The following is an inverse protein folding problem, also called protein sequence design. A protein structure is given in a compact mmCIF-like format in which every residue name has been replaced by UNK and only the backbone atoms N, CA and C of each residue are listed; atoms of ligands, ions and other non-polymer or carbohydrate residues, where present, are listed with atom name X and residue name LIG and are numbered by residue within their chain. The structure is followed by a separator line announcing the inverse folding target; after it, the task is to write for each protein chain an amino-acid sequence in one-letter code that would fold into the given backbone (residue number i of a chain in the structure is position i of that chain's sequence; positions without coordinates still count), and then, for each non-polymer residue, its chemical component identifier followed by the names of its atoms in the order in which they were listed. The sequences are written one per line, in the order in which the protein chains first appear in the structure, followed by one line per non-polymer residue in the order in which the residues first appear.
data_IF_925906883657
#
_entry.id   IF_925906883657
#
_cell.length_a   1.000
_cell.length_b   1.000
_cell.length_c   1.000
_cell.angle_alpha   90.00
_cell.angle_beta   90.00
_cell.angle_gamma   90.00
#
_symmetry.space_group_name_H-M   'P 1'
#
loop_
_entity.id
_entity.type
_entity.pdbx_description
1 polymer ?
#
# COMPACT_ATOMS: atom_id res chain seq x y z
N UNK A 1 -3.69 25.30 -60.25
CA UNK A 1 -2.70 23.90 -60.27
C UNK A 1 -1.40 24.62 -59.16
N UNK A 2 -1.29 23.50 -57.89
CA UNK A 2 -1.34 21.85 -57.51
C UNK A 2 -2.27 22.64 -56.22
N UNK A 3 -3.32 21.95 -55.54
CA UNK A 3 -3.22 21.17 -53.56
C UNK A 3 -2.78 21.03 -53.30
N UNK A 4 -1.91 21.19 -52.27
CA UNK A 4 -1.16 20.06 -51.01
C UNK A 4 -1.94 20.60 -49.75
N UNK A 5 -3.43 19.27 -49.38
CA UNK A 5 -3.55 19.18 -48.20
C UNK A 5 -2.59 18.28 -47.52
N UNK A 6 -2.61 18.02 -45.89
CA UNK A 6 -2.59 17.78 -44.90
C UNK A 6 -1.86 17.91 -43.29
N UNK A 7 -2.55 18.21 -42.83
CA UNK A 7 -3.50 17.45 -42.06
C UNK A 7 -2.21 16.85 -40.44
N UNK A 8 -2.44 16.80 -39.24
CA UNK A 8 -2.24 16.04 -38.40
C UNK A 8 -0.93 16.41 -37.84
N UNK A 9 -0.32 17.09 -36.12
CA UNK A 9 0.01 16.16 -35.21
C UNK A 9 -0.04 16.80 -34.09
N UNK A 10 -1.39 16.63 -32.99
CA UNK A 10 -1.47 16.30 -32.19
C UNK A 10 -1.11 16.75 -31.06
N UNK A 11 -2.33 17.21 -30.03
CA UNK A 11 -2.10 17.80 -28.84
C UNK A 11 -1.26 16.75 -28.27
N UNK A 12 -0.28 16.89 -27.31
CA UNK A 12 0.80 16.44 -26.73
C UNK A 12 0.26 17.14 -25.60
N UNK A 13 -0.62 16.86 -24.81
CA UNK A 13 -0.93 17.09 -23.10
C UNK A 13 0.26 16.12 -22.38
N UNK A 14 1.26 16.62 -22.48
CA UNK A 14 1.99 16.22 -21.50
C UNK A 14 1.29 16.09 -20.23
N UNK A 15 0.74 15.25 -19.82
CA UNK A 15 0.05 14.97 -18.29
C UNK A 15 1.82 15.00 -17.42
N UNK A 16 2.40 16.21 -17.06
CA UNK A 16 3.48 16.41 -16.12
C UNK A 16 2.44 15.84 -14.74
N UNK A 17 1.68 14.40 -14.43
CA UNK A 17 1.35 14.07 -13.58
C UNK A 17 2.62 14.52 -12.43
N UNK A 18 2.36 14.63 -11.18
CA UNK A 18 2.80 15.09 -9.98
C UNK A 18 4.41 14.31 -10.07
N UNK A 19 5.42 14.57 -10.30
CA UNK A 19 6.87 13.73 -10.13
C UNK A 19 6.91 13.44 -8.73
N UNK A 20 6.10 12.48 -8.13
CA UNK A 20 7.10 12.28 -7.10
C UNK A 20 8.57 11.10 -7.40
N UNK A 21 9.67 12.08 -5.76
CA UNK A 21 10.74 11.85 -6.29
C UNK A 21 10.98 10.28 -6.65
N UNK A 22 10.19 9.45 -6.21
CA UNK A 22 10.23 7.68 -6.38
C UNK A 22 8.76 6.97 -6.49
N UNK A 23 9.03 5.93 -7.53
CA UNK A 23 7.43 5.53 -8.07
C UNK A 23 7.86 4.22 -7.88
N UNK A 24 6.67 3.35 -8.12
CA UNK A 24 6.59 1.98 -7.89
C UNK A 24 6.71 1.62 -9.35
N UNK A 25 7.68 0.43 -9.75
CA UNK A 25 7.60 0.05 -11.22
C UNK A 25 7.69 -1.71 -11.04
N UNK A 26 7.11 -1.96 -12.22
CA UNK A 26 6.22 -1.61 -13.33
C UNK A 26 4.71 -0.77 -13.04
N UNK A 27 4.47 0.13 -13.98
CA UNK A 27 2.85 0.43 -13.84
C UNK A 27 1.98 -0.25 -14.45
N UNK A 28 1.07 -0.36 -13.45
CA UNK A 28 0.19 -1.54 -14.11
C UNK A 28 -0.31 -2.90 -13.66
N UNK A 29 1.50 -3.03 -12.95
CA UNK A 29 1.80 -3.95 -12.54
C UNK A 29 0.80 -4.46 -11.02
N UNK A 30 0.11 -5.78 -10.79
CA UNK A 30 -0.36 -6.36 -9.55
C UNK A 30 0.51 -6.76 -8.93
N UNK A 31 0.59 -5.75 -7.15
CA UNK A 31 1.16 -6.13 -6.04
C UNK A 31 0.25 -6.71 -5.63
N UNK A 32 1.33 -7.75 -5.31
CA UNK A 32 0.83 -8.74 -4.14
C UNK A 32 2.26 -9.03 -2.61
N UNK A 33 1.34 -8.36 -1.84
CA UNK A 33 2.33 -8.20 -0.58
C UNK A 33 1.76 -9.08 0.62
N UNK A 34 2.67 -10.26 0.96
CA UNK A 34 2.49 -11.11 1.96
C UNK A 34 3.12 -11.59 2.80
N UNK A 35 2.58 -11.68 4.39
CA UNK A 35 3.43 -11.76 5.24
C UNK A 35 3.23 -11.57 6.66
N UNK A 36 3.61 -11.28 7.83
CA UNK A 36 3.50 -10.97 9.35
C UNK A 36 2.62 -9.97 9.54
N UNK A 37 2.12 -9.96 10.45
CA UNK A 37 1.22 -8.53 11.30
C UNK A 37 1.12 -8.97 12.48
N UNK A 38 1.22 -7.63 13.53
CA UNK A 38 1.02 -7.88 14.37
C UNK A 38 -0.21 -6.30 15.16
N UNK A 39 -1.12 -6.77 15.40
CA UNK A 39 -2.43 -6.01 15.63
C UNK A 39 -2.30 -5.86 17.62
N UNK A 40 -2.31 -4.76 17.92
CA UNK A 40 -2.48 -4.46 19.11
C UNK A 40 -3.57 -3.65 19.51
N UNK A 41 -4.82 -3.65 19.92
CA UNK A 41 -5.64 -2.70 20.31
C UNK A 41 -6.04 -2.43 21.87
N UNK A 42 -6.16 -1.12 21.97
CA UNK A 42 -6.92 -1.28 24.00
C UNK A 42 -7.47 -1.58 24.34
N UNK A 43 -7.53 -2.91 25.37
CA UNK A 43 -8.61 -3.56 25.66
C UNK A 43 -8.45 -5.09 25.21
N UNK A 44 -7.29 -5.27 24.32
CA UNK A 44 -7.67 -6.54 23.60
C UNK A 44 -6.25 -6.92 23.67
N UNK A 45 -6.09 -8.34 23.57
CA UNK A 45 -4.37 -8.82 23.46
C UNK A 45 -3.94 -8.67 22.22
N UNK A 46 -2.61 -8.62 21.63
CA UNK A 46 -1.86 -9.03 20.94
C UNK A 46 -2.18 -9.96 19.42
N UNK A 47 -2.91 -9.92 18.63
CA UNK A 47 -3.26 -10.59 17.72
C UNK A 47 -2.36 -11.03 16.30
N UNK A 48 -1.72 -11.93 16.17
CA UNK A 48 -0.23 -12.00 15.08
C UNK A 48 -1.30 -12.63 14.38
N UNK A 49 -1.31 -11.65 13.23
CA UNK A 49 -2.25 -12.21 11.97
C UNK A 49 -1.05 -12.65 10.44
N UNK A 50 -1.44 -13.24 9.68
CA UNK A 50 -0.91 -13.94 8.19
C UNK A 50 -1.63 -12.66 7.55
N UNK A 51 -1.28 -12.14 7.11
CA UNK A 51 -1.56 -10.66 5.99
C UNK A 51 -1.38 -10.65 4.50
N UNK A 52 -2.10 -11.06 3.37
CA UNK A 52 -2.40 -10.75 2.27
C UNK A 52 -2.76 -9.40 1.44
N UNK A 53 -1.90 -8.64 0.75
CA UNK A 53 -2.27 -7.51 0.52
C UNK A 53 -2.66 -7.84 -1.03
N UNK A 54 -3.69 -7.24 -1.72
CA UNK A 54 -3.41 -7.17 -3.15
C UNK A 54 -3.91 -5.85 -3.61
N UNK A 55 -3.40 -5.46 -4.64
CA UNK A 55 -3.12 -3.98 -5.22
C UNK A 55 -2.46 -3.91 -6.92
N UNK A 56 -2.99 -2.33 -7.18
CA UNK A 56 -1.96 -2.37 -8.45
C UNK A 56 -1.27 -0.95 -8.57
N UNK A 57 0.00 -0.96 -9.12
CA UNK A 57 0.56 0.29 -9.19
C UNK A 57 -0.32 0.96 -10.09
N UNK A 58 -0.81 2.27 -10.19
CA UNK A 58 -0.97 3.40 -10.76
C UNK A 58 0.04 3.95 -11.66
N UNK A 59 -0.51 4.61 -12.85
CA UNK A 59 0.29 5.63 -13.68
C UNK A 59 1.05 6.73 -12.63
N UNK A 60 0.45 7.07 -11.51
CA UNK A 60 1.59 8.32 -10.90
C UNK A 60 2.56 7.59 -10.45
N UNK A 61 2.51 6.26 -10.32
CA UNK A 61 3.75 5.92 -9.64
C UNK A 61 3.60 5.45 -8.01
N UNK A 62 1.91 5.42 -8.08
CA UNK A 62 1.80 4.85 -6.15
C UNK A 62 1.20 3.78 -6.49
N UNK A 63 0.84 2.63 -5.63
CA UNK A 63 0.04 1.62 -5.54
C UNK A 63 -1.03 1.44 -4.78
N UNK A 64 -2.47 1.58 -5.29
CA UNK A 64 -3.65 1.45 -4.62
C UNK A 64 -4.06 -0.02 -4.01
N UNK A 65 -4.01 -0.03 -3.06
CA UNK A 65 -4.52 -1.36 -2.37
C UNK A 65 -5.81 -1.68 -2.17
N UNK A 66 -6.91 -2.80 -3.03
CA UNK A 66 -7.91 -2.82 -3.40
C UNK A 66 -8.38 -4.02 -2.56
N UNK A 67 -7.78 -4.81 -1.64
CA UNK A 67 -7.99 -6.14 -1.07
C UNK A 67 -7.34 -6.09 -0.30
N UNK A 68 -7.58 -6.57 1.42
CA UNK A 68 -6.54 -7.25 2.11
C UNK A 68 -6.87 -8.42 3.00
N UNK A 69 -6.46 -9.21 3.24
CA UNK A 69 -7.18 -10.53 4.10
C UNK A 69 -6.29 -10.93 5.11
N UNK A 70 -6.99 -11.01 6.28
CA UNK A 70 -6.24 -11.45 7.26
C UNK A 70 -6.40 -13.24 7.80
N UNK A 71 -5.17 -14.11 7.85
CA UNK A 71 -5.69 -15.41 8.52
C UNK A 71 -4.45 -15.66 9.57
N UNK A 72 -5.15 -16.76 10.37
CA UNK A 72 -4.35 -17.16 11.55
C UNK A 72 -4.93 -16.43 12.74
N UNK A 73 -4.02 -15.74 13.63
CA UNK A 73 -4.37 -15.98 15.12
C UNK A 73 -4.94 -17.03 15.75
N UNK A 74 -4.68 -17.26 17.19
CA UNK A 74 -5.76 -17.52 18.40
C UNK A 74 -7.53 -17.85 18.00
N UNK A 75 -8.10 -19.11 17.88
CA UNK A 75 -9.04 -19.23 17.98
C UNK A 75 -9.60 -18.29 16.26
N UNK A 76 -9.08 -17.87 15.39
CA UNK A 76 -8.83 -17.45 14.20
C UNK A 76 -9.73 -15.97 14.56
N UNK A 77 -9.34 -15.62 15.52
CA UNK A 77 -9.60 -13.97 15.80
C UNK A 77 -9.16 -13.10 14.87
N UNK A 78 -7.97 -13.38 14.19
CA UNK A 78 -7.13 -12.46 12.54
C UNK A 78 -8.47 -12.20 11.80
N UNK A 79 -9.63 -13.43 11.57
CA UNK A 79 -10.81 -13.39 10.54
C UNK A 79 -11.45 -12.10 10.91
N UNK A 80 -11.52 -11.29 12.47
CA UNK A 80 -12.62 -10.56 12.31
C UNK A 80 -11.96 -9.05 12.09
N UNK A 81 -10.61 -9.09 11.86
CA UNK A 81 -10.03 -8.15 11.81
C UNK A 81 -10.16 -7.58 10.18
N UNK A 82 -10.77 -6.14 9.83
CA UNK A 82 -11.37 -5.91 8.48
C UNK A 82 -10.50 -4.45 8.40
N UNK A 83 -9.84 -4.40 7.41
CA UNK A 83 -9.15 -3.20 6.45
C UNK A 83 -10.34 -2.09 5.80
N UNK A 84 -10.38 -0.84 5.87
CA UNK A 84 -11.17 -0.23 4.86
C UNK A 84 -9.75 -0.14 3.82
N UNK A 85 -10.83 -0.59 2.91
CA UNK A 85 -10.41 -0.14 1.58
C UNK A 85 -10.91 0.37 0.69
N UNK A 86 -10.22 1.06 -0.27
CA UNK A 86 -9.01 1.23 -0.89
C UNK A 86 -8.22 1.98 -0.18
N UNK A 87 -6.87 1.93 0.09
CA UNK A 87 -5.90 2.75 0.81
C UNK A 87 -4.14 2.32 -0.16
N UNK A 88 -3.80 3.92 -0.15
CA UNK A 88 -2.68 3.87 -1.56
C UNK A 88 -1.34 4.08 -0.62
N UNK A 89 -0.77 3.31 -0.82
CA UNK A 89 0.95 3.22 -1.00
C UNK A 89 1.42 4.39 -1.95
N UNK A 90 2.32 5.07 -1.31
CA UNK A 90 3.46 6.39 -1.91
C UNK A 90 4.86 6.55 -1.50
N UNK A 91 5.17 6.09 -2.50
CA UNK A 91 6.90 5.91 -2.10
C UNK A 91 7.62 7.33 -1.97
N UNK A 92 8.52 7.67 -0.62
CA UNK A 92 8.60 8.48 -0.21
C UNK A 92 10.23 8.70 -0.85
N UNK A 93 10.95 7.46 -0.88
CA UNK A 93 12.22 7.54 -0.79
C UNK A 93 12.68 6.26 -1.77
N UNK A 94 13.58 5.49 -2.29
CA UNK A 94 13.88 3.83 -2.44
C UNK A 94 13.74 2.88 -1.62
N UNK A 95 13.81 3.13 -0.22
CA UNK A 95 13.46 2.98 1.04
C UNK A 95 12.57 3.09 1.79
N UNK A 96 11.68 4.15 1.62
CA UNK A 96 10.36 4.42 2.37
C UNK A 96 9.02 4.95 1.47
N UNK A 97 7.78 3.90 2.26
CA UNK A 97 6.53 4.32 1.53
C UNK A 97 6.10 4.64 2.71
N UNK A 98 4.88 5.76 2.26
CA UNK A 98 3.79 6.32 3.05
C UNK A 98 2.50 5.44 2.90
N UNK A 99 1.59 4.78 3.83
CA UNK A 99 0.48 4.43 3.52
C UNK A 99 -0.52 5.17 4.14
N UNK A 100 -0.97 5.98 3.14
CA UNK A 100 -2.43 6.79 3.08
C UNK A 100 -4.02 6.19 3.51
N UNK A 101 -4.25 6.97 4.16
CA UNK A 101 -5.58 6.12 4.71
C UNK A 101 -5.50 4.76 5.52
N UNK A 102 -5.03 4.35 6.50
CA UNK A 102 -4.80 3.24 6.97
C UNK A 102 -5.98 3.26 7.70
N UNK A 103 -7.16 2.36 8.03
CA UNK A 103 -8.01 2.12 8.56
C UNK A 103 -8.32 0.30 9.26
N UNK A 104 -7.91 0.53 10.32
CA UNK A 104 -8.39 -1.01 10.80
C UNK A 104 -8.92 -0.92 12.13
N UNK A 105 -9.76 -1.76 11.86
CA UNK A 105 -11.03 -2.69 12.61
C UNK A 105 -10.68 -3.79 13.21
N UNK A 106 -10.48 -4.05 14.37
CA UNK A 106 -10.46 -5.06 15.15
C UNK A 106 -10.36 -4.95 16.68
N UNK A 107 -11.54 -5.63 17.50
CA UNK A 107 -13.51 -4.74 17.62
C UNK A 107 -13.11 -3.39 17.50
N UNK A 108 -12.15 -2.80 17.76
CA UNK A 108 -12.13 -0.81 18.08
C UNK A 108 -11.86 -1.08 16.69
N UNK A 109 -12.17 0.54 15.75
CA UNK A 109 -12.07 1.36 14.91
C UNK A 109 -10.71 2.40 15.14
N UNK A 110 -9.81 1.67 14.44
CA UNK A 110 -8.55 2.72 14.16
C UNK A 110 -7.92 3.66 13.07
N UNK A 111 -7.85 4.67 13.02
CA UNK A 111 -7.68 5.45 11.76
C UNK A 111 -9.03 6.18 11.85
N UNK A 112 -9.20 6.79 10.23
CA UNK A 112 -7.97 6.72 9.38
C UNK A 112 -6.45 7.50 9.69
N UNK A 113 -5.35 6.63 9.56
CA UNK A 113 -4.14 7.52 9.84
C UNK A 113 -3.37 7.11 8.76
N UNK A 114 -2.26 7.76 8.66
CA UNK A 114 -1.00 7.98 7.92
C UNK A 114 -0.15 7.50 8.14
N UNK A 115 0.42 6.52 7.71
CA UNK A 115 1.90 5.53 8.64
C UNK A 115 3.05 5.70 7.22
N UNK A 116 3.82 5.66 8.29
CA UNK A 116 5.66 5.25 7.07
C UNK A 116 5.53 4.66 7.63
N UNK A 117 6.26 3.27 6.50
CA UNK A 117 6.74 2.35 6.56
C UNK A 117 8.07 2.02 5.60
N UNK A 118 9.16 1.00 5.84
CA UNK A 118 10.50 1.09 5.27
C UNK A 118 10.03 -0.09 4.24
N UNK A 119 10.86 0.52 3.28
CA UNK A 119 10.58 -0.90 1.84
C UNK A 119 12.25 -0.47 0.97
N UNK A 120 12.52 -1.94 1.19
CA UNK A 120 13.94 -3.08 0.62
C UNK A 120 13.50 -3.64 -1.04
N UNK A 121 14.07 -2.72 -1.84
CA UNK A 121 14.26 -3.35 -2.72
C UNK A 121 14.76 -4.69 -2.81
N UNK A 122 14.38 -5.83 -3.66
CA UNK A 122 15.07 -6.76 -3.34
C UNK A 122 14.29 -8.15 -4.59
N UNK A 123 14.83 -9.18 -4.93
CA UNK A 123 14.04 -10.47 -5.23
C UNK A 123 13.89 -11.61 -4.87
N UNK A 124 12.59 -11.51 -3.56
CA UNK A 124 11.31 -10.50 -3.51
C UNK A 124 11.74 -9.21 -2.89
N UNK A 125 11.00 -7.94 -3.01
CA UNK A 125 10.79 -6.95 -2.19
C UNK A 125 10.40 -6.71 -0.61
N UNK A 126 10.84 -6.09 0.17
CA UNK A 126 9.91 -6.28 1.63
C UNK A 126 9.48 -5.33 2.10
N UNK A 127 8.70 -4.97 2.90
CA UNK A 127 7.87 -3.74 3.01
C UNK A 127 7.46 -4.11 4.56
N UNK A 128 8.18 -2.74 5.06
CA UNK A 128 8.34 -3.23 6.82
C UNK A 128 7.66 -1.93 7.09
N UNK A 129 6.29 -2.37 8.14
CA UNK A 129 5.56 -1.07 9.30
C UNK A 129 6.69 -1.66 10.37
N UNK A 130 7.37 -0.80 10.81
CA UNK A 130 8.05 -0.51 12.09
C UNK A 130 6.38 -0.28 12.95
N UNK A 131 6.82 -0.71 14.01
CA UNK A 131 5.86 -0.49 15.73
C UNK A 131 4.99 1.13 15.39
N UNK A 132 4.06 1.05 14.78
CA UNK A 132 3.08 2.56 14.62
C UNK A 132 1.94 2.15 15.20
N UNK A 133 1.79 3.55 16.67
CA UNK A 133 0.48 3.83 16.48
C UNK A 133 -0.82 4.89 15.84
N UNK A 134 -1.75 4.28 15.42
CA UNK A 134 -2.57 4.33 14.67
C UNK A 134 -3.97 5.29 15.81
N UNK A 135 -3.92 6.60 15.47
CA UNK A 135 -5.16 7.59 16.17
C UNK A 135 -5.74 7.86 15.03
N UNK A 136 -6.97 8.48 15.47
CA UNK A 136 -7.91 8.11 16.44
C UNK A 136 -8.32 6.51 16.66
N UNK A 137 -8.01 5.90 18.18
CA UNK A 137 -8.49 4.40 18.56
C UNK A 137 -7.04 3.92 18.91
N UNK A 138 -5.93 4.38 18.79
CA UNK A 138 -4.94 3.79 19.53
C UNK A 138 -4.45 2.38 19.26
N UNK A 139 -4.65 1.65 18.73
CA UNK A 139 -4.29 0.94 17.76
C UNK A 139 -2.63 0.75 17.62
N UNK A 140 -2.19 -0.38 17.90
CA UNK A 140 -0.11 -0.40 17.72
C UNK A 140 -0.70 -1.33 16.72
N UNK A 141 0.01 -1.27 15.13
CA UNK A 141 0.44 -1.87 14.15
C UNK A 141 2.14 -2.35 14.03
N UNK A 142 2.52 -3.92 13.53
CA UNK A 142 3.67 -3.82 13.06
C UNK A 142 3.28 -4.58 11.71
N UNK A 143 3.86 -4.70 10.50
CA UNK A 143 3.85 -5.67 9.29
C UNK A 143 5.30 -5.75 9.21
N UNK A 144 5.55 -7.02 8.43
CA UNK A 144 6.54 -7.79 8.04
C UNK A 144 6.43 -8.49 6.23
N UNK A 145 6.18 -7.53 5.31
CA UNK A 145 5.25 -8.17 4.52
C UNK A 145 6.59 -8.48 3.25
N UNK A 146 6.55 -9.31 2.38
CA UNK A 146 6.74 -10.34 1.36
C UNK A 146 6.45 -9.33 0.42
N UNK A 147 6.83 -8.35 -0.91
CA UNK A 147 5.79 -7.65 -1.74
C UNK A 147 6.67 -8.68 -3.46
N UNK A 148 5.89 -8.90 -3.54
CA UNK A 148 6.36 -9.45 -5.14
C UNK A 148 5.35 -8.92 -6.64
N UNK A 149 6.50 -8.59 -7.65
CA UNK A 149 6.11 -7.59 -9.14
C UNK A 149 6.55 -6.21 -8.74
N UNK A 150 6.97 -5.96 -7.81
CA UNK A 150 7.36 -4.45 -7.91
C UNK A 150 8.19 -3.89 -7.19
N UNK A 151 9.16 -3.00 -7.53
CA UNK A 151 10.45 -2.72 -7.04
C UNK A 151 10.10 -0.87 -7.10
N UNK A 152 10.85 0.00 -6.15
CA UNK A 152 10.80 1.44 -6.02
C UNK A 152 12.19 1.74 -7.23
N UNK A 153 11.21 2.96 -7.79
CA UNK A 153 12.74 3.52 -8.68
C UNK A 153 12.42 4.70 -8.62
#
# INVERSE_FOLDING_TARGET
MKKLAVLCAAAAMTLAGPAFAQSFSPSGATVTATGATSLTAPGFPTLNCAATFRGTVNSDGTATITSASFVGGPLGACALVRLTTPFTLVPTSTTSVNVNGLEVTAPVSCGPANVSATWANGTPSHFDIPTATISPGGCTVTAHLTVSGITII
#
